data_IF_538341802990
#
_entry.id   IF_538341802990
#
_cell.length_a   1.000
_cell.length_b   1.000
_cell.length_c   1.000
_cell.angle_alpha   90.00
_cell.angle_beta   90.00
_cell.angle_gamma   90.00
#
_symmetry.space_group_name_H-M   'P 1'
#
loop_
_entity.id
_entity.type
_entity.pdbx_description
1 polymer ?
#
# COMPACT_ATOMS: atom_id res chain seq x y z
N UNK A 1 -7.87 -11.78 7.15
CA UNK A 1 -7.43 -9.97 6.99
C UNK A 1 -6.55 -10.42 6.11
N UNK A 2 -6.70 -9.31 4.59
CA UNK A 2 -5.54 -10.04 3.42
C UNK A 2 -5.03 -8.44 3.84
N UNK A 3 -3.70 -8.05 3.93
CA UNK A 3 -3.46 -7.22 3.62
C UNK A 3 -3.21 -6.37 2.12
N UNK A 4 -2.69 -7.13 1.74
CA UNK A 4 -2.43 -7.67 0.00
C UNK A 4 -3.57 -6.24 -0.79
N UNK A 5 -4.69 -6.99 -0.56
CA UNK A 5 -6.17 -6.78 -1.19
C UNK A 5 -6.69 -5.32 0.03
N UNK A 6 -6.48 -4.99 1.36
CA UNK A 6 -6.48 -3.78 1.91
C UNK A 6 -5.68 -2.44 1.35
N UNK A 7 -4.04 -2.70 0.83
CA UNK A 7 -3.40 -1.75 0.15
C UNK A 7 -4.00 -1.53 -1.28
N UNK A 8 -4.80 -2.79 -1.92
CA UNK A 8 -5.35 -2.61 -3.63
C UNK A 8 -6.31 -1.27 -2.88
N UNK A 9 -7.61 -1.90 -2.46
CA UNK A 9 -8.26 -1.18 -2.30
C UNK A 9 -8.22 0.72 -1.99
N UNK A 10 -7.37 0.37 -1.04
CA UNK A 10 -7.11 1.96 -0.66
C UNK A 10 -6.81 2.75 -1.71
N UNK A 11 -5.52 1.93 -2.29
CA UNK A 11 -5.09 2.61 -3.46
C UNK A 11 -5.70 3.14 -4.88
N UNK A 12 -6.84 1.85 -5.10
CA UNK A 12 -7.99 2.29 -6.23
C UNK A 12 -9.57 2.94 -5.76
N UNK A 13 -9.54 3.23 -4.34
CA UNK A 13 -10.38 3.89 -3.74
C UNK A 13 -10.14 5.66 -3.88
N UNK A 14 -8.55 5.76 -4.06
CA UNK A 14 -8.08 7.07 -3.85
C UNK A 14 -7.31 7.18 -5.61
N UNK A 15 -8.07 6.61 -6.39
CA UNK A 15 -7.67 6.53 -8.04
C UNK A 15 -6.22 6.44 -8.52
N UNK A 16 -5.29 5.99 -7.37
CA UNK A 16 -3.86 6.20 -7.69
C UNK A 16 -3.59 4.72 -8.47
N UNK A 17 -2.42 4.94 -9.17
CA UNK A 17 -1.93 3.48 -10.10
C UNK A 17 -1.01 3.27 -9.21
N UNK A 18 -0.58 2.01 -8.94
CA UNK A 18 0.71 1.47 -8.53
C UNK A 18 2.02 2.40 -8.51
N UNK A 19 2.22 2.75 -9.78
CA UNK A 19 3.45 3.59 -9.67
C UNK A 19 3.30 4.61 -8.96
N UNK A 20 1.95 5.68 -9.11
CA UNK A 20 1.96 7.04 -8.54
C UNK A 20 2.11 6.35 -6.74
N UNK A 21 1.59 5.52 -6.44
CA UNK A 21 1.46 5.35 -5.37
C UNK A 21 2.76 5.30 -4.41
N UNK A 22 3.73 3.94 -5.49
CA UNK A 22 5.00 4.12 -4.91
C UNK A 22 5.82 4.91 -4.85
N UNK A 23 5.66 6.19 -5.85
CA UNK A 23 6.46 7.36 -6.09
C UNK A 23 5.56 8.08 -4.50
N UNK A 24 4.67 8.28 -4.52
CA UNK A 24 4.22 9.34 -3.40
C UNK A 24 4.66 8.44 -1.97
N UNK A 25 4.68 6.97 -1.98
CA UNK A 25 4.83 6.41 0.09
C UNK A 25 6.56 6.56 -0.65
N UNK A 26 7.25 6.66 -1.22
CA UNK A 26 8.81 6.38 -1.56
C UNK A 26 9.05 4.79 -1.18
N UNK A 27 8.34 3.85 -2.15
CA UNK A 27 8.51 2.38 -1.87
C UNK A 27 8.67 1.75 -3.27
N UNK A 28 9.73 0.90 -3.43
CA UNK A 28 10.25 0.86 -4.80
C UNK A 28 9.20 -0.16 -5.61
N UNK A 29 8.49 0.00 -7.38
CA UNK A 29 7.53 -0.09 -7.21
C UNK A 29 7.34 -1.88 -7.65
N UNK A 30 8.49 -2.54 -7.84
CA UNK A 30 8.63 -3.29 -7.86
C UNK A 30 7.85 -4.11 -6.20
N UNK A 31 8.52 -4.10 -5.32
CA UNK A 31 8.24 -3.89 -4.28
C UNK A 31 6.21 -4.44 -4.30
N UNK A 32 6.41 -3.03 -4.34
CA UNK A 32 4.59 -2.78 -3.99
C UNK A 32 3.64 -3.78 -5.37
N UNK A 33 4.45 -3.76 -6.50
CA UNK A 33 3.63 -4.91 -6.83
C UNK A 33 3.86 -6.47 -6.42
N UNK A 34 4.67 -6.83 -6.23
CA UNK A 34 4.69 -8.00 -5.13
C UNK A 34 4.06 -8.48 -4.02
N UNK A 35 4.06 -6.88 -3.48
CA UNK A 35 2.88 -7.24 -1.99
C UNK A 35 1.36 -7.25 -2.22
N UNK A 36 1.23 -6.23 -3.47
CA UNK A 36 -0.14 -6.76 -4.14
C UNK A 36 -0.71 -7.79 -4.35
N UNK A 37 0.54 -8.35 -5.29
CA UNK A 37 0.14 -10.12 -5.68
C UNK A 37 0.32 -11.01 -4.86
N UNK A 38 0.62 -10.85 -3.56
CA UNK A 38 0.74 -11.57 -3.00
C UNK A 38 2.24 -12.52 -2.58
N UNK A 39 3.18 -12.25 -3.42
CA UNK A 39 4.64 -12.83 -3.26
C UNK A 39 5.44 -12.20 -2.44
N UNK A 40 5.23 -10.86 -1.92
CA UNK A 40 5.98 -10.41 -0.80
C UNK A 40 5.09 -9.80 0.27
N UNK A 41 5.82 -10.28 1.67
CA UNK A 41 5.05 -9.53 2.73
C UNK A 41 4.76 -8.30 2.98
N UNK A 42 4.00 -6.92 3.05
CA UNK A 42 3.88 -5.76 3.80
C UNK A 42 5.17 -5.91 4.93
N UNK A 43 5.80 -5.07 4.92
CA UNK A 43 6.77 -4.81 5.90
C UNK A 43 6.03 -3.79 7.19
N UNK A 44 6.20 -3.59 8.45
CA UNK A 44 5.68 -2.36 8.85
C UNK A 44 6.05 -1.10 8.48
N UNK A 45 7.72 -0.94 7.52
CA UNK A 45 7.74 0.52 7.09
C UNK A 45 6.57 0.40 6.20
N UNK A 46 6.42 -0.17 4.95
CA UNK A 46 5.75 -0.15 3.95
C UNK A 46 3.83 0.36 4.15
N UNK A 47 3.54 -0.21 5.74
CA UNK A 47 2.27 0.05 6.23
C UNK A 47 2.41 1.37 6.35
N UNK A 48 3.34 1.75 7.29
CA UNK A 48 3.47 3.07 7.50
C UNK A 48 3.71 3.79 6.55
N UNK A 49 4.16 3.90 5.47
CA UNK A 49 4.84 4.80 4.31
C UNK A 49 3.12 5.17 3.34
N UNK A 50 2.85 3.79 3.55
CA UNK A 50 1.43 3.93 2.81
C UNK A 50 0.25 4.75 3.72
N UNK A 51 0.13 4.81 4.69
CA UNK A 51 -0.45 5.39 5.85
C UNK A 51 -0.12 6.69 5.88
N UNK A 52 0.62 7.48 5.70
CA UNK A 52 1.74 8.99 5.27
C UNK A 52 1.31 9.30 3.94
N UNK A 53 0.86 8.20 2.93
CA UNK A 53 0.72 8.89 1.71
C UNK A 53 -0.44 9.40 1.28
N UNK A 54 -1.50 8.56 2.59
CA UNK A 54 -2.36 8.84 1.98
C UNK A 54 -3.31 9.86 3.42
N UNK A 55 -2.61 10.12 4.38
CA UNK A 55 -3.10 10.86 5.46
C UNK A 55 -4.17 9.96 6.60
N UNK A 56 -3.50 8.72 6.50
CA UNK A 56 -4.47 7.91 7.33
C UNK A 56 -3.89 7.10 8.38
N UNK A 57 -4.44 6.75 9.01
CA UNK A 57 -3.79 5.71 9.94
C UNK A 57 -4.00 4.07 9.51
N UNK A 58 -3.48 3.34 9.44
CA UNK A 58 -2.72 1.60 10.05
C UNK A 58 -4.28 1.38 10.05
N UNK A 59 -5.02 1.70 11.03
CA UNK A 59 -5.87 0.90 11.45
C UNK A 59 -7.18 1.36 10.88
N UNK A 60 -6.97 2.12 10.32
CA UNK A 60 -8.55 2.50 9.28
C UNK A 60 -9.04 1.86 8.18
N UNK A 61 -7.62 1.72 7.78
CA UNK A 61 -7.29 0.91 6.37
C UNK A 61 -7.04 -0.94 6.07
N UNK A 62 -6.66 -1.09 7.64
CA UNK A 62 -6.00 -2.48 7.68
C UNK A 62 -7.14 -3.42 7.94
N UNK A 63 -8.33 -3.34 7.98
CA UNK A 63 -9.04 -4.36 8.70
C UNK A 63 -9.61 -5.57 7.51
#
# INVERSE_FOLDING_TARGET
MDIASSITKLRTSRLYTRKALADKAGINLRHLIAVEDGRELATQQDIEAISRAFHVKAEEWLR
#
